data_IF_017180687314
#
_entry.id   IF_017180687314
#
_cell.length_a   1.000
_cell.length_b   1.000
_cell.length_c   1.000
_cell.angle_alpha   90.00
_cell.angle_beta   90.00
_cell.angle_gamma   90.00
#
_symmetry.space_group_name_H-M   'P 1'
#
loop_
_entity.id
_entity.type
_entity.pdbx_description
1 polymer ?
#
# COMPACT_ATOMS: atom_id res chain seq x y z
N UNK A 1 -8.88 -11.48 -14.76
CA UNK A 1 -8.55 -9.57 -14.88
C UNK A 1 -7.20 -9.74 -14.11
N UNK A 2 -6.46 -9.21 -15.30
CA UNK A 2 -4.81 -9.47 -15.20
C UNK A 2 -4.65 -8.44 -13.68
N UNK A 3 -4.32 -9.25 -12.49
CA UNK A 3 -3.69 -8.34 -11.63
C UNK A 3 -2.20 -7.12 -11.83
N UNK A 4 -2.86 -5.70 -11.73
CA UNK A 4 -1.84 -4.90 -12.33
C UNK A 4 -1.26 -4.51 -10.98
N UNK A 5 -0.04 -4.29 -11.02
CA UNK A 5 1.31 -4.00 -10.30
C UNK A 5 1.56 -2.31 -10.02
N UNK A 6 1.03 -1.99 -8.90
CA UNK A 6 1.16 -0.59 -8.40
C UNK A 6 2.77 -0.08 -8.00
N UNK A 7 2.90 0.90 -8.16
CA UNK A 7 4.67 1.07 -7.64
C UNK A 7 4.19 1.97 -6.50
N UNK A 8 4.63 2.57 -5.57
CA UNK A 8 4.50 3.09 -4.02
C UNK A 8 4.31 4.47 -4.83
N UNK A 9 4.23 5.20 -5.82
CA UNK A 9 3.60 6.84 -6.29
C UNK A 9 1.94 6.32 -5.81
N UNK A 10 2.21 5.17 -6.84
CA UNK A 10 0.42 5.19 -7.38
C UNK A 10 -0.29 4.70 -6.54
N UNK A 11 0.69 3.78 -5.20
CA UNK A 11 -0.78 3.50 -4.19
C UNK A 11 -0.05 4.69 -2.95
N UNK A 12 0.40 5.22 -3.25
CA UNK A 12 0.31 6.65 -2.06
C UNK A 12 -0.47 7.39 -2.62
N UNK A 13 -1.14 7.95 -3.83
CA UNK A 13 -1.92 8.45 -4.73
C UNK A 13 -3.10 7.94 -4.28
N UNK A 14 -3.48 6.55 -4.40
CA UNK A 14 -4.57 5.94 -4.39
C UNK A 14 -4.87 6.15 -3.23
N UNK A 15 -4.21 5.74 -1.93
CA UNK A 15 -4.51 5.78 -0.37
C UNK A 15 -4.47 6.45 0.14
N UNK A 16 -4.51 8.34 -0.59
CA UNK A 16 -3.48 9.46 0.30
C UNK A 16 -3.12 9.41 1.24
N UNK A 17 -1.46 8.74 0.86
CA UNK A 17 -0.75 8.65 2.35
C UNK A 17 0.66 9.46 1.67
N UNK A 18 1.54 9.33 2.41
CA UNK A 18 3.01 9.75 1.82
C UNK A 18 3.52 8.54 1.33
N UNK A 19 4.07 8.80 0.35
CA UNK A 19 5.40 8.03 -0.39
C UNK A 19 5.98 6.90 1.13
N UNK A 20 6.19 7.91 2.19
CA UNK A 20 6.83 7.55 2.51
C UNK A 20 6.65 6.53 3.65
N UNK A 21 5.70 6.37 3.54
CA UNK A 21 4.43 5.57 4.70
C UNK A 21 4.49 4.29 3.60
N UNK A 22 3.94 4.48 2.40
CA UNK A 22 3.25 3.37 1.54
C UNK A 22 5.49 2.43 1.75
N UNK A 23 6.53 3.10 1.28
CA UNK A 23 7.85 2.06 1.03
C UNK A 23 7.84 1.27 2.89
N UNK A 24 7.77 1.78 3.95
CA UNK A 24 7.70 1.48 5.29
C UNK A 24 6.93 0.80 5.33
N UNK A 25 5.42 0.91 5.27
CA UNK A 25 4.52 -0.66 4.50
C UNK A 25 4.84 -1.86 4.19
N UNK A 26 5.56 -1.64 2.90
CA UNK A 26 6.58 -2.44 1.94
C UNK A 26 7.12 -3.57 2.82
N UNK A 27 8.34 -2.48 3.47
CA UNK A 27 9.46 -2.61 4.07
C UNK A 27 9.08 -3.51 5.29
N UNK A 28 8.00 -3.16 5.87
CA UNK A 28 7.56 -3.86 7.45
C UNK A 28 6.52 -4.66 7.05
N UNK A 29 6.38 -5.45 6.07
CA UNK A 29 5.16 -6.24 5.75
C UNK A 29 4.02 -6.50 5.95
N UNK A 30 3.29 -4.39 6.15
CA UNK A 30 2.16 -4.49 6.51
C UNK A 30 1.50 -5.01 5.40
N UNK A 31 1.62 -4.71 3.89
CA UNK A 31 1.36 -4.91 2.65
C UNK A 31 1.86 -6.10 2.30
N UNK A 32 1.57 -7.30 2.54
CA UNK A 32 1.83 -9.20 2.23
C UNK A 32 1.52 -9.32 1.02
N UNK A 33 0.95 -8.55 0.06
CA UNK A 33 1.25 -8.60 -1.63
C UNK A 33 2.28 -7.75 -2.19
N UNK A 34 2.95 -6.57 -1.29
CA UNK A 34 4.05 -6.10 -1.56
C UNK A 34 5.10 -6.64 -1.64
N UNK A 35 6.20 -6.86 -3.09
CA UNK A 35 7.16 -7.36 -3.55
C UNK A 35 8.30 -5.87 -3.93
N UNK A 36 9.46 -6.41 -3.72
CA UNK A 36 10.54 -6.08 -4.82
C UNK A 36 11.02 -6.42 -6.02
N UNK A 37 10.95 -5.84 -7.29
CA UNK A 37 10.87 -5.98 -8.22
C UNK A 37 12.29 -5.02 -8.91
N UNK A 38 13.36 -5.51 -8.67
CA UNK A 38 14.95 -4.65 -8.50
C UNK A 38 15.23 -3.83 -7.96
N UNK A 39 14.93 -2.39 -8.23
CA UNK A 39 15.22 -1.42 -7.22
C UNK A 39 13.43 -0.73 -7.29
N UNK A 40 12.67 -1.09 -7.08
CA UNK A 40 11.63 -0.22 -6.72
C UNK A 40 10.21 -1.69 -6.26
N UNK A 41 9.69 -1.40 -5.03
CA UNK A 41 8.65 -2.35 -5.12
C UNK A 41 7.00 -1.94 -5.94
N UNK A 42 6.70 -3.38 -6.11
CA UNK A 42 5.50 -3.44 -6.89
C UNK A 42 4.08 -4.05 -5.65
N UNK A 43 3.70 -3.39 -5.94
CA UNK A 43 1.95 -3.85 -4.92
C UNK A 43 1.20 -4.09 -5.76
N UNK A 44 0.29 -5.50 -5.87
CA UNK A 44 -0.91 -5.75 -6.50
C UNK A 44 -1.93 -4.81 -6.24
N UNK A 45 -2.81 -4.32 -7.23
CA UNK A 45 -3.95 -3.22 -7.12
C UNK A 45 -5.20 -4.15 -6.04
N UNK A 46 -5.19 -5.37 -6.25
CA UNK A 46 -6.34 -6.24 -5.75
C UNK A 46 -5.99 -6.05 -4.21
N UNK A 47 -5.16 -5.95 -3.52
CA UNK A 47 -4.04 -5.68 -2.42
C UNK A 47 -4.79 -4.25 -1.74
N UNK A 48 -4.33 -3.65 -2.68
CA UNK A 48 -4.40 -1.62 -2.50
C UNK A 48 -5.99 -1.87 -2.10
N UNK A 49 -6.86 -2.48 -3.01
CA UNK A 49 -8.50 -2.45 -3.06
C UNK A 49 -8.58 -3.31 -2.18
N UNK A 50 -8.18 -4.07 -0.80
CA UNK A 50 -8.70 -4.97 0.00
C UNK A 50 -8.00 -4.19 1.16
N UNK A 51 -6.93 -2.86 1.06
CA UNK A 51 -7.31 -2.05 2.36
C UNK A 51 -8.07 -0.85 2.37
N UNK A 52 -8.34 -0.43 0.78
CA UNK A 52 -9.69 0.51 0.87
C UNK A 52 -11.04 0.10 1.14
N UNK A 53 -11.12 -1.22 1.51
CA UNK A 53 -12.37 -2.36 1.73
C UNK A 53 -12.55 -2.46 3.42
N UNK A 54 -11.20 -2.37 3.79
CA UNK A 54 -11.30 -2.73 5.38
C UNK A 54 -10.64 -3.94 5.89
N UNK A 55 -9.98 -4.74 4.63
CA UNK A 55 -10.14 -6.34 4.63
C UNK A 55 -8.42 -6.35 4.65
N UNK A 56 -7.62 -5.70 5.15
CA UNK A 56 -6.59 -6.11 5.73
C UNK A 56 -6.18 -6.15 6.75
N UNK A 57 -4.85 -7.06 7.16
CA UNK A 57 -4.46 -7.56 8.59
C UNK A 57 -4.24 -6.40 9.46
N UNK A 58 -3.60 -5.13 8.91
CA UNK A 58 -2.63 -3.87 9.83
C UNK A 58 -3.85 -2.85 9.47
N UNK A 59 -5.54 -2.37 9.04
CA UNK A 59 -6.30 -1.93 9.07
C UNK A 59 -6.11 -0.25 9.60
N UNK A 60 -6.30 -0.89 11.33
CA UNK A 60 -5.85 0.36 12.27
C UNK A 60 -4.35 1.18 11.83
N UNK A 61 -3.84 0.57 11.31
CA UNK A 61 -2.24 0.92 11.21
C UNK A 61 -2.38 2.21 9.69
N UNK A 62 -3.14 1.38 8.66
CA UNK A 62 -3.28 1.66 7.35
C UNK A 62 -4.40 3.19 7.47
N UNK A 63 -5.70 3.27 8.33
CA UNK A 63 -6.67 4.53 8.84
C UNK A 63 -6.20 5.81 9.12
N UNK A 64 -5.08 5.46 10.47
CA UNK A 64 -4.03 6.25 11.08
C UNK A 64 -3.50 6.97 10.42
N UNK A 65 -1.95 6.41 9.23
CA UNK A 65 -2.02 7.15 8.02
C UNK A 65 -2.37 7.66 7.39
N UNK A 66 -3.59 7.26 6.90
CA UNK A 66 -4.92 7.89 5.86
C UNK A 66 -5.08 9.23 6.59
N UNK A 67 -5.57 9.36 7.54
CA UNK A 67 -6.23 10.04 8.69
C UNK A 67 -5.17 11.61 8.61
N UNK A 68 -3.64 11.05 9.57
CA UNK A 68 -2.40 12.05 9.19
C UNK A 68 -1.86 12.58 8.45
N UNK A 69 -1.98 12.36 7.06
CA UNK A 69 -1.74 13.29 5.98
C UNK A 69 -2.45 14.01 5.21
N UNK A 70 -3.12 15.18 6.56
CA UNK A 70 -3.70 15.68 5.74
C UNK A 70 -2.96 17.29 5.26
#
# INVERSE_FOLDING_TARGET
>A
MSDQLLTVQETADILRVSRSTVWRWCKDGTIPSAFKLGRTWRISSAEVDKIINGNGTHQKEIEKAMAENR
#
